data_IF_674433823664
#
_entry.id   IF_674433823664
#
_cell.length_a   1.000
_cell.length_b   1.000
_cell.length_c   1.000
_cell.angle_alpha   90.00
_cell.angle_beta   90.00
_cell.angle_gamma   90.00
#
_symmetry.space_group_name_H-M   'P 1'
#
loop_
_entity.id
_entity.type
_entity.pdbx_description
1 polymer ?
#
# COMPACT_ATOMS: atom_id res chain seq x y z
N UNK A 1 2.94 -45.98 -14.36
CA UNK A 1 3.82 -44.54 -14.33
C UNK A 1 3.17 -43.72 -14.14
N UNK A 2 3.24 -43.00 -13.40
CA UNK A 2 2.84 -41.86 -12.52
C UNK A 2 1.28 -41.48 -12.31
N UNK A 3 0.83 -41.48 -11.06
CA UNK A 3 -0.21 -40.96 -10.19
C UNK A 3 0.23 -39.65 -10.37
N UNK A 4 -0.13 -38.66 -10.27
CA UNK A 4 -0.03 -37.33 -9.71
C UNK A 4 -0.88 -36.23 -10.28
N UNK A 5 -2.36 -36.17 -9.73
CA UNK A 5 -2.77 -34.82 -10.09
C UNK A 5 -3.72 -34.40 -8.99
N UNK A 6 -3.08 -34.49 -8.11
CA UNK A 6 -3.67 -33.19 -6.75
C UNK A 6 -5.04 -32.78 -6.74
N UNK A 7 -6.22 -33.48 -5.80
CA UNK A 7 -7.64 -33.49 -5.16
C UNK A 7 -7.90 -31.65 -5.07
N UNK A 8 -8.61 -31.27 -5.56
CA UNK A 8 -9.50 -30.51 -5.94
C UNK A 8 -10.26 -30.69 -4.08
N UNK A 9 -9.38 -30.84 -2.97
CA UNK A 9 -9.90 -30.78 -1.60
C UNK A 9 -10.57 -29.02 -1.40
N UNK A 10 -11.91 -28.97 -1.35
CA UNK A 10 -13.21 -27.96 -1.05
C UNK A 10 -12.63 -27.74 0.22
N UNK A 11 -11.98 -26.29 0.76
CA UNK A 11 -11.74 -26.39 1.69
C UNK A 11 -13.25 -25.98 2.85
N UNK A 12 -13.21 -26.29 3.55
CA UNK A 12 -14.51 -26.09 4.43
C UNK A 12 -14.76 -24.82 4.74
N UNK A 13 -16.29 -24.61 4.40
CA UNK A 13 -16.94 -22.86 4.60
C UNK A 13 -16.35 -22.44 5.86
N UNK A 14 -16.46 -23.10 6.82
CA UNK A 14 -15.15 -22.40 8.18
C UNK A 14 -14.35 -22.22 8.03
N UNK A 15 -13.18 -22.79 7.33
CA UNK A 15 -11.57 -21.97 7.03
C UNK A 15 -11.56 -21.07 6.57
N UNK A 16 -12.93 -21.03 5.42
CA UNK A 16 -12.94 -19.36 4.93
C UNK A 16 -13.23 -18.41 5.56
N UNK A 17 -14.47 -18.48 6.35
CA UNK A 17 -14.69 -17.79 7.65
C UNK A 17 -13.94 -17.31 8.38
N UNK A 18 -13.21 -18.55 9.08
CA UNK A 18 -11.63 -18.17 10.10
C UNK A 18 -10.59 -17.10 9.11
N UNK A 19 -10.35 -17.43 7.89
CA UNK A 19 -9.30 -16.58 7.39
C UNK A 19 -10.04 -15.45 6.96
N UNK A 20 -11.09 -15.25 6.67
CA UNK A 20 -11.76 -14.11 6.51
C UNK A 20 -11.87 -12.64 8.31
N UNK A 21 -12.49 -13.81 8.78
CA UNK A 21 -12.10 -13.43 10.52
C UNK A 21 -10.62 -12.59 10.92
N UNK A 22 -9.77 -13.61 10.25
CA UNK A 22 -8.18 -13.29 10.38
C UNK A 22 -7.88 -11.71 10.02
N UNK A 23 -8.19 -11.98 8.92
CA UNK A 23 -8.11 -10.65 7.81
C UNK A 23 -8.51 -9.64 9.06
N UNK A 24 -10.07 -9.48 8.80
CA UNK A 24 -10.33 -8.43 9.47
C UNK A 24 -10.03 -7.96 10.90
N UNK A 25 -9.70 -9.15 11.54
CA UNK A 25 -9.20 -8.70 12.97
C UNK A 25 -7.58 -8.01 12.76
N UNK A 26 -7.28 -8.45 11.95
CA UNK A 26 -5.57 -7.34 11.09
C UNK A 26 -5.93 -6.17 10.86
N UNK A 27 -7.20 -5.89 9.68
CA UNK A 27 -7.36 -4.67 9.44
C UNK A 27 -7.97 -3.73 10.98
N UNK A 28 -8.83 -4.35 11.60
CA UNK A 28 -9.29 -3.54 12.89
C UNK A 28 -7.85 -2.98 13.94
N UNK A 29 -6.96 -4.26 13.63
CA UNK A 29 -5.18 -3.70 14.81
C UNK A 29 -4.85 -2.67 14.23
N UNK A 30 -5.23 -2.58 13.01
CA UNK A 30 -4.15 -1.44 11.98
C UNK A 30 -4.97 -0.02 12.14
N UNK A 31 -5.97 0.03 11.94
CA UNK A 31 -6.62 1.37 11.71
C UNK A 31 -6.30 2.48 13.09
N UNK A 32 -5.83 1.99 14.08
CA UNK A 32 -5.56 2.96 15.13
C UNK A 32 -4.25 4.11 14.61
N UNK A 33 -3.73 3.07 13.90
CA UNK A 33 -1.67 3.94 12.72
C UNK A 33 -2.59 4.60 12.04
N UNK A 34 -3.85 4.70 11.22
CA UNK A 34 -4.20 5.34 10.39
C UNK A 34 -4.37 7.05 10.63
N UNK A 35 -4.38 7.01 11.98
CA UNK A 35 -4.81 8.39 12.56
C UNK A 35 -3.90 9.38 13.48
N UNK A 36 -3.04 7.95 13.53
CA UNK A 36 -1.72 8.71 14.80
C UNK A 36 -0.61 9.44 14.07
N UNK A 37 -0.75 10.45 13.09
CA UNK A 37 -0.13 11.62 11.94
C UNK A 37 1.17 11.70 12.43
N UNK A 38 2.27 10.02 12.47
CA UNK A 38 3.43 10.12 12.81
C UNK A 38 4.14 9.64 11.93
N UNK A 39 4.61 9.84 10.85
CA UNK A 39 5.53 9.43 9.68
C UNK A 39 6.67 9.09 10.65
N UNK A 40 7.15 7.92 10.46
CA UNK A 40 8.56 7.65 10.78
C UNK A 40 9.67 8.44 9.45
N UNK A 41 11.21 8.58 9.80
CA UNK A 41 11.54 9.32 8.87
C UNK A 41 11.31 8.69 7.58
N UNK A 42 11.24 7.13 7.42
CA UNK A 42 11.57 6.80 6.03
C UNK A 42 10.27 6.90 4.99
N UNK A 43 9.43 6.99 6.09
CA UNK A 43 7.53 7.06 5.57
C UNK A 43 7.24 8.10 5.37
N UNK A 44 8.03 9.16 6.10
CA UNK A 44 7.83 10.81 5.29
C UNK A 44 7.91 10.73 3.86
N UNK A 45 9.47 10.18 4.38
CA UNK A 45 10.54 10.42 2.87
C UNK A 45 9.61 9.86 1.53
N UNK A 46 9.01 8.60 2.01
CA UNK A 46 8.70 7.70 0.89
C UNK A 46 7.22 8.97 0.06
N UNK A 47 6.52 9.25 1.34
CA UNK A 47 5.14 10.26 1.01
C UNK A 47 5.97 11.52 0.22
N UNK A 48 7.32 11.42 0.63
CA UNK A 48 7.46 13.18 -0.64
C UNK A 48 7.75 12.32 -1.80
N UNK A 49 8.75 11.61 -1.93
CA UNK A 49 8.29 10.88 -3.16
C UNK A 49 7.11 10.91 -4.36
N UNK A 50 5.81 10.22 -3.33
CA UNK A 50 5.14 9.84 -3.94
C UNK A 50 4.26 11.02 -3.80
N UNK A 51 4.51 11.85 -3.64
CA UNK A 51 3.33 13.69 -3.85
C UNK A 51 4.56 13.99 -5.29
N UNK A 52 5.93 13.69 -5.06
CA UNK A 52 6.78 14.30 -6.34
C UNK A 52 6.21 13.86 -8.00
N UNK A 53 5.61 12.40 -7.66
CA UNK A 53 4.95 11.73 -8.92
C UNK A 53 3.49 12.49 -9.17
N UNK A 54 3.01 12.03 -8.05
CA UNK A 54 1.79 12.65 -8.18
C UNK A 54 1.41 13.81 -8.66
N UNK A 55 1.90 15.17 -8.20
CA UNK A 55 2.15 16.15 -9.28
C UNK A 55 2.89 16.22 -10.33
N UNK A 56 3.29 15.33 -10.62
CA UNK A 56 4.16 15.40 -12.53
C UNK A 56 5.41 16.30 -11.74
N UNK A 57 5.68 16.20 -10.70
CA UNK A 57 7.18 17.01 -10.50
C UNK A 57 8.22 17.08 -11.01
N UNK A 58 8.35 15.15 -10.75
CA UNK A 58 9.78 14.66 -10.62
C UNK A 58 8.87 13.24 -11.17
N UNK A 59 8.90 12.56 -11.87
CA UNK A 59 7.96 11.55 -11.87
C UNK A 59 8.57 10.42 -11.99
N UNK A 60 9.64 10.22 -12.40
CA UNK A 60 11.05 9.45 -12.46
C UNK A 60 12.01 9.29 -11.04
N UNK A 61 11.75 10.34 -10.50
CA UNK A 61 12.38 10.79 -9.28
C UNK A 61 14.14 10.91 -9.48
N UNK A 62 14.34 11.38 -10.88
CA UNK A 62 15.83 11.42 -11.07
C UNK A 62 16.33 12.27 -10.38
N UNK A 63 16.20 13.48 -9.91
CA UNK A 63 16.49 14.27 -8.96
C UNK A 63 16.62 13.82 -7.41
N UNK A 64 16.12 12.65 -7.17
CA UNK A 64 15.81 11.92 -5.94
C UNK A 64 17.10 10.88 -5.59
N UNK A 65 17.78 10.46 -4.38
CA UNK A 65 18.76 9.58 -4.42
C UNK A 65 17.46 8.10 -4.29
N UNK A 66 17.60 7.79 -4.72
CA UNK A 66 16.31 6.89 -5.01
C UNK A 66 17.11 5.10 -4.94
N UNK A 67 17.59 4.53 -3.19
CA UNK A 67 18.61 3.02 -3.43
C UNK A 67 17.23 1.87 -3.36
N UNK A 68 15.97 2.63 -3.00
CA UNK A 68 15.03 1.25 -3.26
C UNK A 68 14.00 1.18 -4.56
N UNK A 69 13.34 -0.03 -4.77
CA UNK A 69 12.95 -0.38 -5.95
C UNK A 69 11.83 0.79 -5.84
N UNK A 70 11.08 1.24 -6.85
CA UNK A 70 10.30 2.78 -7.15
C UNK A 70 8.80 2.14 -7.17
N UNK A 71 8.55 1.15 -6.91
CA UNK A 71 7.04 0.31 -7.05
C UNK A 71 6.17 1.11 -5.93
N UNK A 72 6.51 1.12 -4.42
CA UNK A 72 5.97 1.37 -3.50
C UNK A 72 5.81 3.01 -3.66
N UNK A 73 6.63 3.73 -4.26
CA UNK A 73 6.51 5.45 -4.78
C UNK A 73 5.36 5.65 -5.78
N UNK A 74 5.02 4.77 -7.13
CA UNK A 74 4.08 5.02 -7.68
C UNK A 74 2.95 4.60 -7.53
N UNK A 75 2.69 3.13 -6.00
CA UNK A 75 1.73 2.96 -5.85
C UNK A 75 0.87 3.75 -4.96
N UNK A 76 1.67 4.56 -4.03
CA UNK A 76 1.40 5.46 -3.34
C UNK A 76 0.75 6.96 -3.83
N UNK A 77 1.51 7.56 -5.09
CA UNK A 77 1.07 8.48 -5.82
C UNK A 77 -0.42 7.80 -6.74
N UNK A 78 -0.73 7.11 -7.11
CA UNK A 78 -1.83 6.38 -7.54
C UNK A 78 -2.76 6.88 -6.36
N UNK A 79 -3.22 6.45 -5.16
CA UNK A 79 -3.95 7.07 -4.30
C UNK A 79 -3.82 7.96 -3.81
N UNK A 80 -3.03 8.82 -3.66
CA UNK A 80 -2.96 10.36 -3.47
C UNK A 80 -4.17 11.04 -4.36
N UNK A 81 -4.75 11.11 -5.32
CA UNK A 81 -5.70 12.07 -5.96
C UNK A 81 -7.22 10.94 -6.01
N UNK A 82 -6.55 9.62 -5.43
CA UNK A 82 -8.14 8.80 -5.19
C UNK A 82 -8.20 9.00 -3.41
N UNK A 83 -7.80 9.36 -2.70
CA UNK A 83 -8.15 8.98 -1.34
C UNK A 83 -7.79 10.46 -1.08
N UNK A 84 -7.49 11.09 -0.44
CA UNK A 84 -6.89 12.89 -0.31
C UNK A 84 -7.82 13.73 -1.12
N UNK A 85 -8.26 14.31 -0.83
CA UNK A 85 -9.47 15.67 -0.81
C UNK A 85 -9.01 16.64 -1.55
N UNK A 86 -8.65 17.04 -2.57
CA UNK A 86 -7.86 18.41 -3.15
C UNK A 86 -7.89 19.64 -2.36
N UNK A 87 -7.23 19.45 -1.00
CA UNK A 87 -7.38 20.86 -0.12
C UNK A 87 -5.85 21.26 -0.57
N UNK A 88 -5.83 22.13 -1.70
CA UNK A 88 -4.84 23.50 -1.81
C UNK A 88 -3.71 23.07 -2.14
N UNK A 89 -2.88 21.74 -2.27
CA UNK A 89 -1.79 21.32 -1.40
C UNK A 89 -0.79 20.54 -2.80
N UNK A 90 -1.33 21.25 -4.07
CA UNK A 90 -0.45 21.01 -5.35
C UNK A 90 1.10 22.05 -4.95
N UNK A 91 0.58 23.25 -4.09
CA UNK A 91 1.33 24.69 -4.39
C UNK A 91 2.20 25.06 -3.37
N UNK A 92 3.35 24.53 -2.74
CA UNK A 92 4.50 24.42 -2.23
C UNK A 92 5.56 23.64 -2.73
#
# INVERSE_FOLDING_TARGET
MAQAADGDRSRPFGFRLALIGLILLGVWLRLPGIWANTFHADEALFATWARHIAVWKDPLLVSQLVDKPPLLFYLQALFYPLLATPAGWPAR
#
